data_IF_484474914181
#
_entry.id   IF_484474914181
#
_cell.length_a   1.000
_cell.length_b   1.000
_cell.length_c   1.000
_cell.angle_alpha   90.00
_cell.angle_beta   90.00
_cell.angle_gamma   90.00
#
_symmetry.space_group_name_H-M   'P 1'
#
loop_
_entity.id
_entity.type
_entity.pdbx_description
1 polymer ?
#
# COMPACT_ATOMS: atom_id res chain seq x y z
N UNK A 1 15.99 -4.88 4.84
CA UNK A 1 14.64 -5.20 5.57
C UNK A 1 14.57 -5.94 4.27
N UNK A 2 13.81 -6.89 4.77
CA UNK A 2 12.65 -8.23 4.23
C UNK A 2 11.65 -7.50 3.73
N UNK A 3 10.89 -7.88 2.90
CA UNK A 3 9.76 -7.55 2.33
C UNK A 3 8.79 -7.72 3.23
N UNK A 4 8.40 -8.94 3.60
CA UNK A 4 7.24 -9.24 4.70
C UNK A 4 7.30 -8.23 5.65
N UNK A 5 8.32 -7.47 6.03
CA UNK A 5 8.41 -6.91 6.96
C UNK A 5 8.15 -5.36 6.87
N UNK A 6 8.64 -4.98 5.78
CA UNK A 6 8.16 -3.54 5.24
C UNK A 6 6.58 -3.76 4.83
N UNK A 7 6.05 -5.05 4.39
CA UNK A 7 4.23 -4.71 4.55
C UNK A 7 4.33 -4.32 5.69
N UNK A 8 4.23 -5.24 6.84
CA UNK A 8 3.60 -5.16 8.34
C UNK A 8 4.12 -3.33 8.33
N UNK A 9 5.32 -2.99 8.23
CA UNK A 9 5.18 -1.70 8.85
C UNK A 9 4.38 -0.63 7.83
N UNK A 10 4.23 -0.77 5.91
CA UNK A 10 3.17 -0.02 5.00
C UNK A 10 1.68 -0.50 5.84
N UNK A 11 1.42 -1.57 6.28
CA UNK A 11 0.01 -1.64 6.66
C UNK A 11 -0.46 -0.92 7.94
N UNK A 12 0.58 -0.83 8.67
CA UNK A 12 0.75 -0.16 10.00
C UNK A 12 0.28 1.42 9.62
N UNK A 13 0.87 2.53 8.79
CA UNK A 13 0.90 3.44 8.19
C UNK A 13 -0.44 3.40 7.75
N UNK A 14 -1.30 2.48 6.57
CA UNK A 14 -1.78 2.71 5.65
C UNK A 14 -3.26 3.00 6.43
N UNK A 15 -2.99 1.89 8.06
CA UNK A 15 -4.24 1.74 8.95
C UNK A 15 -4.36 3.22 9.51
N UNK A 16 -3.10 3.42 9.90
CA UNK A 16 -3.12 5.16 11.09
C UNK A 16 -3.63 6.27 9.65
N UNK A 17 -3.11 6.17 8.82
CA UNK A 17 -3.91 7.14 7.72
C UNK A 17 -5.53 6.72 7.81
N UNK A 18 -6.30 5.63 7.74
CA UNK A 18 -7.26 5.64 7.48
C UNK A 18 -7.97 5.82 9.08
N UNK A 19 -7.27 5.70 9.71
CA UNK A 19 -7.92 6.40 11.16
C UNK A 19 -8.63 7.80 11.32
N UNK A 20 -6.92 8.44 11.17
CA UNK A 20 -7.11 10.04 10.14
C UNK A 20 -8.42 10.25 9.71
N UNK A 21 -7.96 9.86 8.58
CA UNK A 21 -8.33 10.72 7.39
C UNK A 21 -9.51 9.99 6.57
N UNK A 22 -10.00 9.04 7.46
CA UNK A 22 -11.43 8.08 7.22
C UNK A 22 -12.88 8.48 7.31
N UNK A 23 -12.65 10.14 7.18
CA UNK A 23 -13.93 10.39 6.80
C UNK A 23 -15.09 10.60 5.80
N UNK A 24 -16.59 10.47 5.98
CA UNK A 24 -17.40 10.37 4.81
C UNK A 24 -16.94 11.32 3.85
N UNK A 25 -16.73 10.97 2.86
CA UNK A 25 -16.83 11.78 1.37
C UNK A 25 -15.26 11.75 0.84
N UNK A 26 -14.37 11.31 1.87
CA UNK A 26 -13.37 11.07 1.43
C UNK A 26 -12.38 10.13 0.71
N UNK A 27 -13.28 9.45 0.65
CA UNK A 27 -12.70 7.36 -0.17
C UNK A 27 -12.22 8.15 -1.13
N UNK A 28 -12.31 8.93 -2.22
CA UNK A 28 -11.63 8.93 -3.55
C UNK A 28 -10.06 9.41 -3.38
N UNK A 29 -9.74 9.91 -2.11
CA UNK A 29 -8.30 10.36 -1.69
C UNK A 29 -7.99 9.24 -0.91
N UNK A 30 -8.48 8.34 -0.43
CA UNK A 30 -8.13 7.38 0.44
C UNK A 30 -7.67 6.18 -0.82
N UNK A 31 -8.61 6.79 -1.88
CA UNK A 31 -8.39 5.05 -3.16
C UNK A 31 -6.65 5.49 -3.54
N UNK A 32 -6.69 6.87 -3.93
CA UNK A 32 -5.30 7.89 -4.71
C UNK A 32 -4.19 7.59 -3.62
N UNK A 33 -4.39 7.56 -2.16
CA UNK A 33 -3.27 7.36 -1.67
C UNK A 33 -2.78 5.92 -1.52
N UNK A 34 -3.77 5.21 -1.44
CA UNK A 34 -3.03 3.92 -1.87
C UNK A 34 -2.59 3.17 -2.95
N UNK A 35 -3.34 3.54 -3.92
CA UNK A 35 -2.43 3.79 -5.27
C UNK A 35 -1.11 4.37 -5.38
N UNK A 36 -0.79 5.04 -4.85
CA UNK A 36 0.39 5.86 -4.84
C UNK A 36 1.07 5.25 -3.72
N UNK A 37 0.60 4.74 -2.69
CA UNK A 37 1.90 3.63 -1.77
C UNK A 37 1.98 2.56 -2.50
N UNK A 38 1.00 2.29 -3.44
CA UNK A 38 1.71 0.57 -4.10
C UNK A 38 2.52 1.25 -4.89
N UNK A 39 2.50 2.54 -6.04
CA UNK A 39 3.45 2.31 -7.08
C UNK A 39 4.94 3.04 -6.11
N UNK A 40 4.85 3.68 -5.05
CA UNK A 40 6.43 4.35 -4.32
C UNK A 40 6.66 2.71 -3.93
N UNK A 41 6.24 1.82 -3.10
CA UNK A 41 6.57 0.55 -2.97
C UNK A 41 7.78 -0.13 -4.08
N UNK A 42 6.40 -0.26 -5.10
CA UNK A 42 6.80 -1.10 -6.41
C UNK A 42 8.63 -0.20 -6.77
N UNK A 43 8.40 1.17 -6.96
CA UNK A 43 9.44 2.07 -7.55
C UNK A 43 10.64 1.51 -6.47
N UNK A 44 10.84 1.29 -5.21
CA UNK A 44 12.05 0.90 -4.28
C UNK A 44 12.08 -0.51 -4.57
N UNK A 45 11.15 -1.01 -4.25
CA UNK A 45 11.77 -2.60 -4.61
C UNK A 45 12.73 -2.90 -6.28
N UNK A 46 11.96 -2.03 -7.02
CA UNK A 46 12.63 -1.99 -8.41
C UNK A 46 13.88 -1.47 -8.20
N UNK A 47 14.03 -0.38 -7.43
CA UNK A 47 15.63 0.06 -7.28
C UNK A 47 16.46 -0.50 -6.28
N UNK A 48 15.90 -1.72 -5.36
CA UNK A 48 16.39 -2.08 -4.84
C UNK A 48 17.07 -3.56 -4.80
N UNK A 49 16.24 -4.05 -6.18
CA UNK A 49 16.65 -5.22 -6.84
C UNK A 49 18.02 -5.11 -7.62
N UNK A 50 19.16 -5.50 -7.86
CA UNK A 50 20.24 -5.86 -8.33
C UNK A 50 20.24 -6.68 -9.78
N UNK A 51 19.40 -7.33 -9.43
CA UNK A 51 19.84 -8.40 -10.18
C UNK A 51 18.00 -9.18 -11.36
N UNK A 52 16.78 -8.42 -11.00
CA UNK A 52 15.83 -8.73 -11.91
C UNK A 52 14.93 -7.48 -12.07
N UNK A 53 14.52 -7.34 -13.06
CA UNK A 53 13.70 -6.58 -13.32
C UNK A 53 12.08 -7.05 -12.58
N UNK A 54 11.43 -5.90 -12.24
CA UNK A 54 10.58 -5.83 -10.67
C UNK A 54 9.29 -5.82 -12.20
N UNK A 55 8.96 -6.65 -12.56
CA UNK A 55 7.25 -6.09 -13.58
C UNK A 55 6.88 -5.79 -12.86
N UNK A 56 5.78 -5.32 -13.67
CA UNK A 56 4.08 -5.15 -12.90
C UNK A 56 3.89 -6.57 -12.50
N UNK A 57 3.69 -7.21 -13.02
CA UNK A 57 2.91 -8.61 -12.64
C UNK A 57 3.52 -9.61 -11.55
N UNK A 58 4.98 -9.23 -11.07
CA UNK A 58 5.80 -9.05 -10.04
C UNK A 58 4.82 -8.42 -8.62
N UNK A 59 4.52 -7.23 -9.37
CA UNK A 59 4.17 -6.30 -8.16
C UNK A 59 2.55 -6.82 -7.99
N UNK A 60 2.02 -7.30 -8.59
CA UNK A 60 0.36 -8.17 -8.57
C UNK A 60 0.31 -9.07 -7.81
N UNK A 61 1.54 -10.18 -7.68
CA UNK A 61 1.58 -11.28 -7.08
C UNK A 61 2.00 -11.14 -5.82
N UNK A 62 2.78 -10.13 -5.78
CA UNK A 62 3.10 -9.23 -4.72
C UNK A 62 1.62 -8.98 -4.01
N UNK A 63 1.07 -8.23 -4.41
CA UNK A 63 -0.05 -7.52 -3.64
C UNK A 63 -1.16 -8.71 -3.15
N UNK A 64 -1.22 -9.37 -4.40
CA UNK A 64 -2.03 -10.80 -3.99
C UNK A 64 -1.87 -11.58 -2.71
N UNK A 65 -0.17 -11.88 -2.31
CA UNK A 65 0.18 -12.26 -1.38
C UNK A 65 0.38 -11.77 0.06
N UNK A 66 0.82 -10.35 -0.31
CA UNK A 66 0.78 -9.20 0.77
C UNK A 66 0.05 -8.32 0.34
N UNK A 67 -1.67 -8.56 0.78
CA UNK A 67 -2.76 -7.44 0.56
C UNK A 67 -2.06 -6.34 1.30
N UNK A 68 -2.12 -4.72 1.15
CA UNK A 68 -2.21 -3.67 1.68
C UNK A 68 -3.70 -3.92 2.01
N UNK A 69 -4.40 -2.62 3.14
CA UNK A 69 -5.60 -2.62 3.84
C UNK A 69 -6.22 -1.60 2.46
N UNK A 70 -7.88 -2.32 2.09
CA UNK A 70 -8.24 -1.38 0.98
C UNK A 70 -8.41 -0.08 1.76
N UNK A 71 -9.24 0.62 0.94
CA UNK A 71 -9.26 2.27 1.82
C UNK A 71 -10.86 2.28 2.45
N UNK A 72 -11.27 2.37 3.67
CA UNK A 72 -12.79 2.01 4.53
C UNK A 72 -12.74 3.50 4.96
N UNK A 73 -14.06 3.68 4.84
CA UNK A 73 -14.34 5.03 5.57
C UNK A 73 -14.56 4.39 7.22
N UNK A 74 -13.88 5.01 8.19
CA UNK A 74 -14.00 4.37 9.39
C UNK A 74 -14.92 5.01 10.60
N UNK A 75 -15.29 5.95 10.48
CA UNK A 75 -16.38 6.92 11.18
C UNK A 75 -17.34 6.66 11.10
N UNK A 76 -18.48 6.02 11.54
CA UNK A 76 -19.71 6.17 12.05
C UNK A 76 -20.03 7.38 12.95
N UNK A 77 -21.47 7.98 12.48
CA UNK A 77 -21.84 9.23 13.54
C UNK A 77 -20.84 9.44 14.76
#
# INVERSE_FOLDING_TARGET
MPIREQHRLLRRKVQGHYAYYGIRGNIRALQLFLYRVRLVWVKWLRRRSQRAYFSWAKADQLFQLLPLPAARIMQQC
#
